data_IF_424927473061
#
_entry.id   IF_424927473061
#
_cell.length_a   1.000
_cell.length_b   1.000
_cell.length_c   1.000
_cell.angle_alpha   90.00
_cell.angle_beta   90.00
_cell.angle_gamma   90.00
#
_symmetry.space_group_name_H-M   'P 1'
#
loop_
_entity.id
_entity.type
_entity.pdbx_description
1 polymer ?
#
# COMPACT_ATOMS: atom_id res chain seq x y z
N UNK A 1 -23.51 7.16 10.00
CA UNK A 1 -24.55 8.18 9.75
C UNK A 1 -25.90 7.88 9.95
N UNK A 2 -26.52 7.23 10.04
CA UNK A 2 -28.49 7.93 10.72
C UNK A 2 -28.26 8.01 11.90
N UNK A 3 -27.95 7.59 13.14
CA UNK A 3 -27.73 8.16 14.58
C UNK A 3 -27.04 9.79 14.27
N UNK A 4 -26.29 9.93 13.33
CA UNK A 4 -26.19 11.39 13.18
C UNK A 4 -26.96 12.19 12.36
N UNK A 5 -27.72 11.86 11.32
CA UNK A 5 -28.92 12.25 10.76
C UNK A 5 -29.70 12.87 11.68
N UNK A 6 -30.16 12.21 12.55
CA UNK A 6 -31.33 11.94 13.68
C UNK A 6 -31.09 12.78 14.38
N UNK A 7 -29.67 13.40 14.93
CA UNK A 7 -29.52 14.46 15.65
C UNK A 7 -28.54 13.29 16.85
N UNK A 8 -28.72 12.46 17.19
CA UNK A 8 -27.88 11.43 18.46
C UNK A 8 -26.41 11.47 18.40
N UNK A 9 -26.23 11.91 17.56
CA UNK A 9 -24.31 12.09 17.64
C UNK A 9 -24.44 13.73 17.06
N UNK A 10 -22.91 14.03 17.97
CA UNK A 10 -22.62 15.44 17.73
C UNK A 10 -21.66 14.94 16.54
N UNK A 11 -20.73 14.55 16.71
CA UNK A 11 -19.80 14.01 15.29
C UNK A 11 -19.93 12.51 14.32
N UNK A 12 -19.64 12.75 13.57
CA UNK A 12 -19.16 11.21 13.03
C UNK A 12 -18.29 11.35 11.91
N UNK A 13 -17.24 10.05 11.59
CA UNK A 13 -16.55 9.93 11.13
C UNK A 13 -16.78 9.42 9.59
N UNK A 14 -17.02 10.32 8.72
CA UNK A 14 -17.21 10.22 7.58
C UNK A 14 -16.50 9.41 6.41
N UNK A 15 -16.66 8.34 5.84
CA UNK A 15 -16.24 7.70 5.01
C UNK A 15 -17.01 6.77 3.32
N UNK A 16 -16.26 6.90 2.51
CA UNK A 16 -16.82 6.27 1.73
C UNK A 16 -17.66 7.40 0.71
N UNK A 17 -18.81 7.03 0.09
CA UNK A 17 -19.54 7.94 -0.17
C UNK A 17 -20.59 8.89 0.84
N UNK A 18 -20.41 8.73 1.68
CA UNK A 18 -20.93 9.91 3.12
C UNK A 18 -19.87 10.99 2.81
N UNK A 19 -18.76 10.60 2.51
CA UNK A 19 -18.28 11.72 1.80
C UNK A 19 -18.88 12.98 1.54
N UNK A 20 -18.93 12.35 0.22
CA UNK A 20 -19.37 13.48 -0.91
C UNK A 20 -21.16 14.15 -0.27
N UNK A 21 -22.11 12.91 0.38
CA UNK A 21 -23.32 13.77 0.84
C UNK A 21 -23.10 14.38 2.12
N UNK A 22 -22.13 14.80 2.63
CA UNK A 22 -22.17 15.77 3.64
C UNK A 22 -21.38 16.94 3.50
N UNK A 23 -20.16 16.90 2.25
CA UNK A 23 -19.53 18.07 2.07
C UNK A 23 -20.76 18.87 1.44
N UNK A 24 -21.89 18.81 0.65
CA UNK A 24 -22.88 19.31 0.14
C UNK A 24 -23.56 20.15 1.53
N UNK A 25 -23.54 19.46 3.05
CA UNK A 25 -24.08 20.22 3.90
C UNK A 25 -23.11 21.01 4.82
N UNK A 26 -21.78 20.49 4.32
CA UNK A 26 -20.45 21.61 4.86
C UNK A 26 -20.86 22.94 4.21
N UNK A 27 -20.29 22.75 2.21
CA UNK A 27 -20.31 23.71 1.95
C UNK A 27 -22.04 24.87 2.08
N UNK A 28 -23.15 24.27 2.38
CA UNK A 28 -24.36 25.42 2.87
C UNK A 28 -23.93 25.78 4.20
N UNK A 29 -23.13 25.27 4.50
CA UNK A 29 -22.98 25.50 6.15
C UNK A 29 -23.73 25.34 7.26
N UNK A 30 -24.22 23.89 7.21
CA UNK A 30 -25.15 23.20 8.22
C UNK A 30 -24.28 22.51 8.81
N UNK A 31 -22.58 22.22 8.32
CA UNK A 31 -22.35 21.25 9.45
C UNK A 31 -20.63 21.78 9.15
N UNK A 32 -19.32 21.25 9.88
CA UNK A 32 -18.13 21.93 9.77
C UNK A 32 -17.51 20.36 9.89
N UNK A 33 -16.73 20.60 8.93
CA UNK A 33 -15.33 19.33 8.70
C UNK A 33 -14.26 19.99 9.52
N UNK A 34 -13.80 18.65 10.06
CA UNK A 34 -12.33 18.78 10.71
C UNK A 34 -11.25 17.72 10.15
N UNK A 35 -10.67 18.20 9.15
CA UNK A 35 -10.07 17.12 8.84
C UNK A 35 -8.29 17.51 10.09
N UNK A 36 -7.98 16.00 10.30
CA UNK A 36 -6.36 16.00 10.83
C UNK A 36 -5.53 14.90 10.39
N UNK A 37 -4.07 14.91 10.03
CA UNK A 37 -3.46 14.35 9.46
C UNK A 37 -3.16 13.16 10.60
N UNK A 38 -3.75 11.69 9.90
CA UNK A 38 -3.18 10.55 10.51
C UNK A 38 -1.97 9.90 10.75
N UNK A 39 -1.28 9.36 11.74
CA UNK A 39 0.20 9.19 11.91
C UNK A 39 0.51 7.85 11.07
N UNK A 40 -0.01 7.35 9.96
CA UNK A 40 -0.31 6.10 9.27
C UNK A 40 0.07 6.48 7.68
N UNK A 41 0.68 4.97 7.46
CA UNK A 41 1.36 4.87 5.64
C UNK A 41 0.99 3.71 5.47
N UNK A 42 -0.40 3.53 4.78
CA UNK A 42 -0.71 2.24 3.60
C UNK A 42 0.56 1.98 2.77
N UNK A 43 0.84 0.52 2.15
CA UNK A 43 2.01 -0.03 1.90
C UNK A 43 1.47 -1.44 1.24
N UNK A 44 2.24 -1.66 -0.11
CA UNK A 44 2.09 -2.74 -0.34
C UNK A 44 3.20 -3.70 -0.11
N UNK A 45 2.72 -4.01 0.59
CA UNK A 45 3.57 -5.90 1.38
C UNK A 45 3.97 -6.99 0.43
N UNK A 46 5.27 -7.11 0.40
CA UNK A 46 5.40 -8.35 -0.09
C UNK A 46 5.96 -9.61 0.05
N UNK A 47 5.72 -10.76 0.18
CA UNK A 47 6.35 -11.93 0.75
C UNK A 47 7.95 -12.21 -0.13
N UNK A 48 9.10 -11.39 0.88
CA UNK A 48 10.19 -11.63 0.57
C UNK A 48 10.78 -12.62 0.76
N UNK A 49 10.26 -13.46 2.15
CA UNK A 49 11.51 -14.53 2.65
C UNK A 49 11.54 -15.91 1.75
N UNK A 50 10.93 -15.89 1.18
CA UNK A 50 10.50 -16.97 -0.30
C UNK A 50 10.53 -17.14 -1.13
N UNK A 51 9.82 -15.77 -1.35
CA UNK A 51 9.46 -14.89 -2.75
C UNK A 51 8.18 -15.08 -2.77
N UNK A 52 7.04 -15.18 -2.25
CA UNK A 52 5.69 -15.32 -2.40
C UNK A 52 5.39 -16.52 -2.90
N UNK A 53 4.24 -16.65 -3.52
CA UNK A 53 3.57 -17.91 -3.95
C UNK A 53 4.31 -18.22 -5.42
N UNK A 54 4.37 -17.19 -6.03
CA UNK A 54 5.30 -16.88 -7.61
C UNK A 54 6.57 -17.17 -7.41
N UNK A 55 7.43 -17.32 -6.21
CA UNK A 55 8.61 -16.96 -6.34
C UNK A 55 9.55 -16.23 -6.16
N UNK A 56 8.52 -15.09 -6.78
CA UNK A 56 9.11 -13.78 -7.61
C UNK A 56 9.83 -12.76 -6.55
N UNK A 57 9.16 -12.37 -5.78
CA UNK A 57 9.14 -11.42 -4.78
C UNK A 57 10.73 -11.52 -4.08
N UNK A 58 11.38 -12.17 -4.18
CA UNK A 58 13.40 -12.26 -3.77
C UNK A 58 13.95 -11.09 -4.51
N UNK A 59 13.32 -11.28 -5.60
CA UNK A 59 14.17 -9.97 -6.62
C UNK A 59 13.53 -8.99 -6.53
N UNK A 60 14.39 -7.80 -6.29
CA UNK A 60 14.20 -6.48 -6.07
C UNK A 60 13.71 -5.05 -7.52
N UNK A 61 13.81 -5.95 -8.75
CA UNK A 61 13.57 -5.27 -9.97
C UNK A 61 12.11 -5.42 -10.06
N UNK A 62 11.91 -7.03 -9.60
CA UNK A 62 10.53 -7.80 -10.18
C UNK A 62 9.39 -6.46 -8.43
N UNK A 63 9.99 -6.73 -7.44
CA UNK A 63 9.38 -5.60 -6.30
C UNK A 63 8.83 -3.92 -6.91
N UNK A 64 10.28 -3.37 -7.74
CA UNK A 64 10.01 -2.10 -7.80
C UNK A 64 9.17 -1.95 -9.58
N UNK A 65 9.42 -3.17 -10.20
CA UNK A 65 8.04 -3.30 -11.54
C UNK A 65 6.79 -3.14 -10.85
N UNK A 66 6.66 -3.86 -10.14
CA UNK A 66 5.13 -3.45 -9.51
C UNK A 66 4.61 -2.74 -8.61
N UNK A 67 5.58 -2.01 -7.77
CA UNK A 67 5.54 -0.90 -6.88
C UNK A 67 5.40 0.45 -8.10
N UNK A 68 5.90 0.41 -9.40
CA UNK A 68 5.97 1.55 -9.68
C UNK A 68 4.81 1.33 -11.10
N UNK A 69 4.36 0.31 -11.33
CA UNK A 69 3.03 0.09 -11.78
C UNK A 69 1.89 0.85 -11.61
N UNK A 70 1.88 1.43 -10.36
CA UNK A 70 0.62 1.68 -9.31
C UNK A 70 0.77 3.36 -9.81
N UNK A 71 -0.15 3.74 -10.37
CA UNK A 71 0.03 5.92 -10.40
C UNK A 71 -0.67 5.84 -8.87
N UNK A 72 0.16 6.45 -7.87
CA UNK A 72 -0.62 6.61 -6.50
C UNK A 72 -1.51 7.53 -6.50
N UNK A 73 -1.39 8.93 -7.03
CA UNK A 73 -2.18 10.07 -6.90
C UNK A 73 -3.47 9.61 -7.75
N UNK A 74 -3.59 8.90 -8.73
CA UNK A 74 -4.80 7.96 -9.30
C UNK A 74 -5.60 7.13 -8.63
N UNK A 75 -4.87 6.18 -7.66
CA UNK A 75 -5.26 5.80 -6.72
C UNK A 75 -5.79 6.09 -5.69
N UNK A 76 -5.06 7.09 -5.24
CA UNK A 76 -5.93 7.97 -3.84
C UNK A 76 -7.03 8.50 -4.53
N UNK A 77 -6.83 9.37 -5.18
CA UNK A 77 -7.96 9.63 -6.20
C UNK A 77 -9.16 8.98 -6.36
N UNK A 78 -9.09 7.75 -6.97
CA UNK A 78 -10.59 7.06 -7.27
C UNK A 78 -10.71 6.10 -6.32
N UNK A 79 -9.72 5.18 -5.43
CA UNK A 79 -10.37 4.50 -4.38
C UNK A 79 -10.28 5.24 -2.88
N UNK A 80 -9.61 6.21 -2.77
CA UNK A 80 -9.75 6.76 -1.35
C UNK A 80 -10.54 8.08 -0.88
N UNK A 81 -9.88 8.98 -1.90
CA UNK A 81 -10.71 10.08 -1.76
C UNK A 81 -9.96 11.42 -0.70
N UNK A 82 -9.32 10.44 0.45
CA UNK A 82 -8.77 11.05 1.46
C UNK A 82 -7.54 11.18 1.66
N UNK A 83 -6.99 10.28 0.94
CA UNK A 83 -5.50 9.87 1.21
C UNK A 83 -4.72 10.90 0.62
N UNK A 84 -3.51 10.49 1.17
CA UNK A 84 -2.45 11.57 -0.26
C UNK A 84 -1.29 10.44 -0.49
N UNK A 85 -0.75 10.30 -1.73
CA UNK A 85 0.23 9.94 -2.38
C UNK A 85 1.86 9.75 -1.79
N UNK A 86 2.02 8.63 -1.22
CA UNK A 86 2.86 8.14 -0.48
C UNK A 86 4.25 7.98 -1.33
N UNK A 87 5.16 8.58 -0.66
CA UNK A 87 6.80 8.61 -1.49
C UNK A 87 7.83 8.04 -0.41
N UNK A 88 7.77 7.40 0.87
CA UNK A 88 8.47 6.81 1.48
C UNK A 88 7.02 6.10 2.56
N UNK A 89 7.62 5.60 3.69
CA UNK A 89 7.07 4.59 5.13
C UNK A 89 6.21 5.59 5.81
N UNK A 90 7.73 6.41 6.54
CA UNK A 90 7.50 7.28 7.55
C UNK A 90 5.76 8.25 7.29
N UNK A 91 5.17 8.19 7.97
CA UNK A 91 3.80 9.59 7.56
C UNK A 91 4.47 10.49 7.86
N UNK A 92 4.15 11.64 7.21
CA UNK A 92 4.34 12.85 7.43
C UNK A 92 3.99 13.95 8.60
N UNK A 93 2.73 13.20 9.45
CA UNK A 93 2.50 13.46 10.66
C UNK A 93 3.25 13.07 11.90
N UNK A 94 4.65 12.41 11.47
CA UNK A 94 5.48 12.15 12.57
C UNK A 94 6.74 13.30 12.13
N UNK A 95 7.26 13.46 13.77
CA UNK A 95 8.11 14.50 14.37
C UNK A 95 9.23 14.00 14.46
N UNK A 96 10.24 14.76 13.83
CA UNK A 96 12.63 14.90 14.71
C UNK A 96 12.47 16.35 14.87
N UNK A 97 13.08 16.29 15.56
CA UNK A 97 13.00 17.82 16.74
C UNK A 97 12.10 18.95 16.33
N UNK A 98 10.34 18.54 15.72
CA UNK A 98 9.52 19.43 16.30
C UNK A 98 9.06 19.82 14.58
N UNK A 99 10.45 19.14 13.44
CA UNK A 99 9.80 19.24 11.96
C UNK A 99 9.58 18.08 11.57
N UNK A 100 8.18 17.93 10.66
CA UNK A 100 8.00 16.54 10.06
C UNK A 100 9.15 15.92 9.56
N UNK A 101 9.23 14.56 10.01
CA UNK A 101 10.64 13.97 9.43
C UNK A 101 10.93 13.66 8.00
N UNK A 102 9.61 13.52 7.03
CA UNK A 102 9.80 13.16 5.65
C UNK A 102 10.14 14.99 4.59
N UNK A 103 9.74 16.18 5.37
CA UNK A 103 10.68 17.28 5.31
C UNK A 103 12.19 17.17 5.37
N UNK A 104 12.50 16.53 5.97
CA UNK A 104 14.54 16.23 6.51
C UNK A 104 14.79 14.98 5.99
N UNK A 105 13.74 13.46 4.99
CA UNK A 105 14.28 12.73 4.75
C UNK A 105 14.14 13.04 3.15
N UNK A 106 14.97 12.44 2.62
CA UNK A 106 15.39 12.77 1.05
C UNK A 106 14.09 11.83 0.19
N UNK A 107 13.81 12.63 -0.79
CA UNK A 107 12.54 11.34 -2.06
C UNK A 107 13.32 10.68 -2.88
N UNK A 108 14.43 9.57 -2.46
CA UNK A 108 14.95 9.14 -3.68
C UNK A 108 14.13 7.97 -4.15
N UNK A 109 13.14 7.43 -3.06
CA UNK A 109 12.21 6.38 -3.70
C UNK A 109 10.95 6.87 -4.78
N UNK A 110 10.83 8.40 -4.51
CA UNK A 110 10.20 9.31 -5.49
C UNK A 110 10.37 9.57 -6.95
N UNK A 111 12.08 10.00 -6.76
CA UNK A 111 12.98 10.44 -7.94
C UNK A 111 12.80 9.36 -9.12
N UNK A 112 13.22 7.71 -8.63
CA UNK A 112 13.37 6.45 -8.75
C UNK A 112 12.10 6.24 -9.66
N UNK A 113 11.37 6.71 -9.23
CA UNK A 113 9.52 6.01 -8.85
C UNK A 113 8.93 6.72 -10.52
N UNK A 114 9.46 8.09 -10.32
CA UNK A 114 9.59 9.43 -11.70
C UNK A 114 9.81 8.56 -12.95
N UNK A 115 11.05 8.03 -13.16
CA UNK A 115 12.17 8.03 -13.47
C UNK A 115 11.24 6.38 -14.52
N UNK A 116 10.43 6.10 -14.28
CA UNK A 116 9.09 4.65 -14.44
C UNK A 116 7.53 4.66 -14.73
N UNK A 117 7.11 5.82 -13.95
CA UNK A 117 5.95 6.00 -13.49
C UNK A 117 4.95 6.49 -15.24
N UNK A 118 4.38 6.16 -15.53
CA UNK A 118 3.48 6.02 -16.77
C UNK A 118 3.95 5.57 -17.83
N UNK A 119 4.76 4.66 -17.90
CA UNK A 119 5.62 4.08 -19.24
C UNK A 119 5.82 2.32 -19.03
N UNK A 120 5.15 2.49 -19.70
CA UNK A 120 4.93 0.48 -19.74
C UNK A 120 5.73 -0.23 -20.42
N UNK A 121 7.05 0.47 -21.41
CA UNK A 121 7.75 -0.10 -21.92
C UNK A 121 9.24 -0.58 -20.62
N UNK A 122 9.51 0.74 -19.89
CA UNK A 122 10.36 0.66 -19.18
C UNK A 122 10.20 -0.42 -17.78
N UNK A 123 8.53 -0.23 -17.47
CA UNK A 123 8.07 -0.91 -16.11
C UNK A 123 8.38 -2.60 -16.89
N UNK A 124 7.73 -3.17 -18.11
CA UNK A 124 8.11 -4.41 -18.60
C UNK A 124 9.92 -5.08 -18.75
N UNK A 125 10.47 -3.69 -19.01
CA UNK A 125 12.09 -4.05 -19.02
C UNK A 125 12.60 -4.36 -17.56
N UNK A 126 12.48 -3.35 -17.13
CA UNK A 126 12.67 -3.78 -15.56
C UNK A 126 11.94 -5.12 -14.83
N UNK A 127 10.79 -5.47 -15.01
CA UNK A 127 10.41 -6.30 -14.37
C UNK A 127 10.98 -8.01 -15.44
N UNK A 128 11.57 -7.56 -16.93
CA UNK A 128 11.94 -8.97 -17.10
C UNK A 128 13.80 -8.82 -17.07
N UNK A 129 14.18 -8.03 -16.60
CA UNK A 129 15.15 -7.95 -16.21
C UNK A 129 15.65 -8.46 -14.40
N UNK A 130 14.68 -8.67 -13.84
CA UNK A 130 14.55 -9.33 -12.81
C UNK A 130 14.08 -10.71 -12.59
N UNK A 131 13.24 -10.95 -14.00
CA UNK A 131 12.86 -12.42 -14.35
C UNK A 131 14.21 -13.31 -14.48
N UNK A 132 15.20 -12.65 -15.70
CA UNK A 132 16.57 -12.93 -16.25
C UNK A 132 17.60 -13.57 -14.82
N UNK A 133 17.09 -12.49 -13.75
CA UNK A 133 18.32 -12.38 -12.79
C UNK A 133 17.85 -13.67 -12.07
N UNK A 134 16.30 -13.97 -12.13
CA UNK A 134 15.97 -15.65 -11.52
C UNK A 134 16.13 -16.78 -11.95
N UNK A 135 16.69 -16.47 -13.52
CA UNK A 135 16.70 -17.46 -14.65
C UNK A 135 15.48 -18.11 -15.03
N UNK A 136 14.18 -17.41 -15.07
CA UNK A 136 12.69 -17.64 -15.23
C UNK A 136 12.78 -17.02 -16.51
N UNK A 137 12.43 -18.40 -17.39
CA UNK A 137 12.30 -18.22 -18.76
C UNK A 137 10.65 -18.06 -19.33
N UNK A 138 10.12 -18.34 -18.23
CA UNK A 138 8.17 -18.12 -18.77
C UNK A 138 8.00 -16.33 -19.03
N UNK A 139 6.87 -16.48 -20.01
CA UNK A 139 6.91 -15.28 -20.69
C UNK A 139 5.98 -14.32 -19.41
N UNK A 140 5.65 -13.31 -19.48
CA UNK A 140 4.90 -12.62 -18.91
C UNK A 140 3.86 -12.92 -18.64
N UNK A 141 3.05 -12.71 -19.50
CA UNK A 141 1.72 -13.47 -19.77
C UNK A 141 1.36 -14.73 -19.34
N UNK A 142 2.30 -15.52 -18.61
CA UNK A 142 1.79 -17.10 -18.04
C UNK A 142 2.53 -16.51 -16.50
N UNK A 143 2.94 -15.79 -16.24
CA UNK A 143 3.15 -15.66 -14.64
C UNK A 143 1.95 -15.24 -14.42
N UNK A 144 1.37 -15.54 -13.06
CA UNK A 144 0.69 -15.04 -12.08
C UNK A 144 0.97 -14.47 -10.54
N UNK A 145 0.31 -13.55 -10.58
CA UNK A 145 0.67 -12.68 -8.79
C UNK A 145 -0.16 -12.64 -8.05
N UNK A 146 -0.28 -13.54 -6.82
CA UNK A 146 -1.65 -13.56 -6.04
C UNK A 146 -1.32 -12.51 -5.28
N UNK A 147 -2.58 -11.64 -4.79
CA UNK A 147 -2.59 -9.83 -4.44
C UNK A 147 -3.99 -10.94 -3.28
N UNK A 148 -3.69 -10.94 -1.86
CA UNK A 148 -4.02 -11.07 -0.71
C UNK A 148 -5.07 -9.93 -0.45
N UNK A 149 -6.13 -10.40 -0.27
CA UNK A 149 -7.28 -9.11 0.43
C UNK A 149 -8.01 -9.43 1.50
N UNK A 150 -8.65 -8.76 1.74
CA UNK A 150 -9.76 -8.90 3.02
C UNK A 150 -11.04 -8.10 2.81
N UNK A 151 -12.56 -8.40 2.79
CA UNK A 151 -13.43 -8.13 3.45
C UNK A 151 -13.97 -7.71 1.72
N UNK A 152 -15.40 -7.15 1.98
CA UNK A 152 -16.41 -6.69 1.20
C UNK A 152 -16.92 -5.54 1.02
N UNK A 153 -16.21 -4.45 1.58
CA UNK A 153 -16.10 -3.40 1.54
C UNK A 153 -16.06 -2.44 0.63
N UNK A 154 -16.76 -1.62 -0.37
CA UNK A 154 -16.69 -1.19 -1.96
C UNK A 154 -15.08 -0.66 -1.66
N UNK A 155 -14.65 0.12 -0.68
CA UNK A 155 -13.38 0.53 -0.75
C UNK A 155 -12.34 -0.49 -1.01
N UNK A 156 -12.21 -1.43 -0.35
CA UNK A 156 -11.25 -2.57 -0.33
C UNK A 156 -11.68 -3.46 -2.02
N UNK A 157 -12.72 -3.17 -2.41
CA UNK A 157 -13.16 -3.82 -3.70
C UNK A 157 -12.50 -2.96 -4.79
N UNK A 158 -12.62 -1.69 -4.67
CA UNK A 158 -12.50 -0.71 -5.52
C UNK A 158 -10.14 -1.17 -5.98
N UNK A 159 -9.88 -0.62 -4.24
CA UNK A 159 -8.71 -0.66 -4.36
C UNK A 159 -7.81 -2.31 -4.83
N UNK A 160 -8.65 -3.03 -4.45
CA UNK A 160 -7.52 -4.95 -4.84
C UNK A 160 -8.27 -4.76 -6.55
N UNK A 161 -9.50 -3.89 -7.11
CA UNK A 161 -9.82 -4.11 -8.63
C UNK A 161 -8.59 -2.96 -9.15
N UNK A 162 -8.43 -2.61 -9.06
CA UNK A 162 -7.56 -0.98 -9.71
C UNK A 162 -5.97 -1.55 -9.20
N UNK A 163 -5.46 -2.00 -8.32
CA UNK A 163 -4.18 -2.87 -8.12
C UNK A 163 -4.01 -3.96 -9.28
N UNK A 164 -5.32 -5.14 -9.21
CA UNK A 164 -5.26 -6.00 -10.55
C UNK A 164 -4.46 -5.31 -11.97
N UNK A 165 -5.55 -4.36 -11.98
CA UNK A 165 -5.82 -3.64 -13.22
C UNK A 165 -4.10 -2.73 -13.82
N UNK A 166 -3.66 -1.90 -12.96
CA UNK A 166 -2.51 -1.37 -12.81
C UNK A 166 -1.49 -2.11 -13.02
N UNK A 167 -1.28 -3.75 -12.15
CA UNK A 167 -0.27 -4.47 -12.42
C UNK A 167 -0.44 -5.06 -13.43
N UNK A 168 -1.54 -5.61 -13.95
CA UNK A 168 -1.40 -6.78 -15.48
C UNK A 168 -1.62 -5.57 -16.57
N UNK A 169 -1.89 -4.82 -16.93
CA UNK A 169 -1.64 -3.70 -17.73
C UNK A 169 -0.53 -3.19 -17.99
N UNK A 170 0.60 -2.71 -17.29
CA UNK A 170 1.89 -2.27 -17.17
C UNK A 170 2.71 -3.07 -17.31
N UNK A 171 2.83 -4.29 -16.28
CA UNK A 171 3.46 -5.40 -16.36
C UNK A 171 3.20 -6.90 -17.71
N UNK A 172 2.02 -6.74 -18.30
CA UNK A 172 1.81 -8.10 -19.01
C UNK A 172 1.31 -9.42 -17.75
N UNK A 173 1.45 -8.87 -16.94
CA UNK A 173 1.33 -10.19 -15.81
C UNK A 173 -0.31 -10.57 -15.86
N UNK A 174 -0.58 -11.68 -15.48
CA UNK A 174 -2.15 -11.94 -14.35
C UNK A 174 -1.75 -11.88 -13.09
N UNK A 175 -3.03 -11.13 -12.49
CA UNK A 175 -3.37 -11.02 -10.78
C UNK A 175 -4.41 -12.01 -10.40
N UNK A 176 -4.05 -12.72 -9.65
CA UNK A 176 -4.71 -13.41 -8.99
C UNK A 176 -5.56 -12.97 -7.60
N UNK A 177 -6.83 -12.77 -7.42
CA UNK A 177 -7.19 -12.30 -6.25
C UNK A 177 -7.73 -13.47 -5.27
N UNK A 178 -6.99 -13.51 -4.09
CA UNK A 178 -7.29 -14.29 -3.20
C UNK A 178 -8.29 -13.46 -2.25
N UNK A 179 -9.37 -13.42 -2.32
CA UNK A 179 -10.35 -13.00 -1.27
C UNK A 179 -11.05 -13.30 -0.33
N UNK A 180 -10.40 -12.82 1.13
CA UNK A 180 -11.01 -13.65 2.17
C UNK A 180 -12.23 -13.16 2.57
N UNK A 181 -12.98 -13.38 3.80
CA UNK A 181 -13.80 -12.70 4.41
C UNK A 181 -13.35 -12.18 5.32
N UNK A 182 -12.54 -12.26 5.95
CA UNK A 182 -12.10 -11.77 7.88
C UNK A 182 -10.82 -11.70 7.70
N UNK A 183 -10.54 -10.73 8.92
CA UNK A 183 -9.27 -10.72 9.50
C UNK A 183 -8.55 -12.29 9.85
N UNK A 184 -9.15 -12.89 10.57
CA UNK A 184 -8.45 -14.15 10.60
C UNK A 184 -8.24 -15.47 9.76
N UNK A 185 -8.79 -15.12 8.54
CA UNK A 185 -8.54 -15.97 7.52
C UNK A 185 -7.04 -15.01 6.45
N UNK A 186 -7.81 -13.96 6.51
CA UNK A 186 -6.40 -13.38 6.08
C UNK A 186 -5.04 -13.23 6.63
N UNK A 187 -4.81 -13.48 8.36
CA UNK A 187 -4.17 -13.47 9.27
C UNK A 187 -3.49 -14.91 8.23
N UNK A 188 -4.70 -15.89 8.68
CA UNK A 188 -3.73 -17.66 8.11
C UNK A 188 -3.30 -17.26 6.58
N UNK A 189 -3.84 -16.58 5.64
CA UNK A 189 -3.36 -17.20 4.63
C UNK A 189 -1.85 -16.07 4.23
N UNK A 190 -1.74 -15.04 5.54
CA UNK A 190 -0.53 -14.46 5.23
C UNK A 190 0.70 -15.07 6.11
N UNK A 191 0.20 -15.95 7.05
CA UNK A 191 1.00 -16.37 7.87
C UNK A 191 1.78 -17.51 7.16
N UNK A 192 0.81 -18.51 6.64
CA UNK A 192 0.95 -19.43 5.59
C UNK A 192 1.93 -18.84 4.46
N UNK A 193 2.14 -17.95 4.23
CA UNK A 193 2.90 -17.37 2.58
C UNK A 193 2.13 -17.33 1.52
N UNK A 194 0.66 -17.88 1.42
CA UNK A 194 0.18 -17.62 0.50
C UNK A 194 -0.28 -16.64 -0.20
N UNK A 195 0.68 -15.86 -0.62
CA UNK A 195 -0.11 -14.70 -1.39
C UNK A 195 1.46 -14.14 -2.16
N UNK A 196 1.67 -13.42 -3.06
CA UNK A 196 2.79 -12.77 -3.37
C UNK A 196 2.74 -11.32 -2.62
N UNK A 197 1.62 -10.51 -2.88
CA UNK A 197 1.60 -9.33 -2.11
C UNK A 197 0.25 -9.10 -1.22
N UNK A 198 0.20 -8.17 -0.42
CA UNK A 198 -1.21 -7.44 -0.11
C UNK A 198 -1.11 -6.24 0.57
N UNK A 199 -2.30 -5.41 0.45
CA UNK A 199 -2.04 -4.07 1.09
C UNK A 199 -1.93 -4.34 2.71
N UNK A 200 -1.06 -3.25 3.50
CA UNK A 200 -0.82 -3.40 4.80
C UNK A 200 -0.50 -1.82 4.51
N UNK A 201 -0.24 -1.79 6.28
CA UNK A 201 0.02 -0.13 6.71
C UNK A 201 0.76 -0.13 7.95
N UNK A 202 1.50 0.98 8.43
CA UNK A 202 1.52 1.12 9.76
C UNK A 202 0.82 2.16 10.37
N UNK A 203 0.72 2.57 11.15
CA UNK A 203 0.03 3.49 12.07
C UNK A 203 0.43 3.43 13.68
N UNK A 204 1.23 4.40 13.99
CA UNK A 204 2.38 5.17 14.43
C UNK A 204 1.25 5.03 16.10
N UNK A 205 2.09 4.05 16.74
CA UNK A 205 1.89 4.18 18.17
C UNK A 205 2.06 5.51 19.10
N UNK A 206 3.31 6.02 18.69
CA UNK A 206 4.32 7.40 19.45
C UNK A 206 4.53 8.00 17.76
N UNK A 207 5.02 9.08 18.57
CA UNK A 207 5.82 10.33 17.41
C UNK A 207 7.33 10.37 17.58
N UNK A 208 7.58 9.14 16.86
CA UNK A 208 9.19 9.02 16.69
C UNK A 208 9.29 8.32 14.80
N UNK A 209 9.63 8.28 14.50
CA UNK A 209 10.48 7.75 13.08
C UNK A 209 10.55 6.22 13.07
N UNK A 210 11.06 6.20 14.42
CA UNK A 210 11.87 4.95 14.70
C UNK A 210 10.24 3.69 14.73
N UNK A 211 9.11 4.22 15.34
CA UNK A 211 8.17 3.55 15.29
C UNK A 211 7.45 2.70 13.94
N UNK A 212 7.79 3.46 12.87
CA UNK A 212 7.79 3.04 11.68
C UNK A 212 9.06 2.41 10.82
N UNK A 213 10.27 2.14 11.61
CA UNK A 213 11.21 1.13 10.84
C UNK A 213 11.71 0.27 11.68
N UNK A 214 10.98 0.39 13.27
CA UNK A 214 11.40 -0.82 13.40
C UNK A 214 10.79 -1.76 13.15
N UNK A 215 9.60 -1.90 12.09
CA UNK A 215 8.51 -2.85 11.73
C UNK A 215 9.64 -3.51 10.40
N UNK A 216 10.66 -2.94 10.02
CA UNK A 216 11.39 -3.78 9.19
C UNK A 216 12.96 -4.12 10.04
N UNK A 217 12.89 -3.63 11.15
CA UNK A 217 13.85 -4.34 11.92
C UNK A 217 13.71 -6.09 11.76
N UNK A 218 14.97 -7.15 11.93
CA UNK A 218 14.68 -8.41 11.68
C UNK A 218 14.38 -8.79 12.81
N UNK A 219 13.58 -9.90 13.13
CA UNK A 219 12.92 -10.40 14.39
C UNK A 219 11.87 -9.76 15.74
N UNK A 220 11.53 -7.66 14.84
CA UNK A 220 10.87 -7.58 15.42
C UNK A 220 8.99 -7.75 15.01
N UNK A 221 9.08 -7.43 14.14
CA UNK A 221 7.81 -8.10 13.15
C UNK A 221 7.81 -8.32 11.69
N UNK A 222 8.06 -9.72 12.18
CA UNK A 222 7.72 -10.72 10.90
C UNK A 222 6.95 -10.74 10.13
N UNK A 223 5.65 -10.38 10.72
CA UNK A 223 4.43 -10.20 9.08
C UNK A 223 4.20 -8.93 8.82
N UNK A 224 5.26 -8.31 8.35
CA UNK A 224 5.62 -7.22 7.26
C UNK A 224 6.24 -7.45 6.04
N UNK A 225 6.24 -8.11 5.39
CA UNK A 225 6.09 -7.93 4.30
C UNK A 225 8.18 -9.18 4.24
N UNK A 226 8.24 -9.29 5.80
CA UNK A 226 9.52 -10.43 5.83
C UNK A 226 10.56 -10.29 5.38
N UNK A 227 10.85 -9.25 5.52
CA UNK A 227 11.99 -8.25 4.83
C UNK A 227 12.80 -8.25 6.39
N UNK A 228 14.14 -8.96 6.06
CA UNK A 228 15.43 -8.91 6.90
C UNK A 228 16.65 -8.48 6.16
N UNK A 229 16.89 -7.22 7.01
CA UNK A 229 18.38 -6.86 7.16
C UNK A 229 19.01 -6.58 7.91
N UNK A 230 20.38 -7.61 7.90
CA UNK A 230 21.41 -7.54 9.18
C UNK A 230 22.10 -5.87 9.49
N UNK A 231 22.03 -4.97 8.16
CA UNK A 231 22.36 -3.76 8.46
C UNK A 231 21.06 -2.91 9.43
N UNK A 232 20.27 -3.58 9.70
CA UNK A 232 19.02 -2.28 10.62
C UNK A 232 19.02 -3.13 11.96
N UNK A 233 20.07 -4.17 12.12
CA UNK A 233 20.40 -4.49 13.61
C UNK A 233 20.68 -3.00 14.36
N UNK A 234 21.51 -2.65 13.61
CA UNK A 234 22.27 -1.25 14.66
C UNK A 234 21.73 -0.17 14.56
N UNK A 235 20.79 0.18 14.10
CA UNK A 235 19.94 1.73 14.46
C UNK A 235 19.20 1.50 15.38
#
# INVERSE_FOLDING_TARGET
ATMFDNGQLDVFDAAGDYIAKYDKEVEAGNMQTMTTEYPGTMVLCYEQSEGGKSGLMKNVNIRKAISYSINREEMVSAVYGRYTAAYGFVSPAITLDGTSYRKQASETMKEEYEQYAGDADKLKALFQKGLDELGITDKPEDITITLLSQGSATENQLEREYLQQSISQNLGVKVELNTVGDYQMFANERDNKNYDIFVGGWFSDYNDPLDFLNTMKTGVYDSYGLYSNLSLIHI
#
